data_IF_405371440884
#
_entry.id   IF_405371440884
#
_cell.length_a   1.000
_cell.length_b   1.000
_cell.length_c   1.000
_cell.angle_alpha   90.00
_cell.angle_beta   90.00
_cell.angle_gamma   90.00
#
_symmetry.space_group_name_H-M   'P 1'
#
loop_
_entity.id
_entity.type
_entity.pdbx_description
1 polymer ?
#
# COMPACT_ATOMS: atom_id res chain seq x y z
N UNK A 1 -10.56 -11.44 13.46
CA UNK A 1 -10.28 -10.47 15.36
C UNK A 1 -9.10 -9.73 14.75
N UNK A 2 -9.87 -8.00 15.12
CA UNK A 2 -8.87 -6.76 14.82
C UNK A 2 -8.23 -6.98 15.70
N UNK A 3 -7.21 -6.43 15.02
CA UNK A 3 -5.90 -6.35 15.82
C UNK A 3 -5.63 -4.81 15.87
N UNK A 4 -5.12 -3.92 16.99
CA UNK A 4 -4.92 -2.43 17.22
C UNK A 4 -3.67 -2.01 17.73
N UNK A 5 -3.59 -0.75 17.31
CA UNK A 5 -1.95 -0.38 17.56
C UNK A 5 -1.80 1.13 17.98
N UNK A 6 -1.11 1.83 18.35
CA UNK A 6 -0.76 3.13 18.83
C UNK A 6 0.39 3.54 17.87
N UNK A 7 -0.07 4.88 17.22
CA UNK A 7 1.05 5.00 16.41
C UNK A 7 1.26 6.69 16.71
N UNK A 8 2.53 7.42 16.30
CA UNK A 8 2.93 8.54 16.99
C UNK A 8 3.01 9.25 15.64
N UNK A 9 2.57 10.50 14.96
CA UNK A 9 2.77 11.01 13.91
C UNK A 9 4.03 11.67 14.04
N UNK A 10 5.49 10.99 13.62
CA UNK A 10 6.26 11.91 13.91
C UNK A 10 7.01 13.23 12.75
N UNK A 11 7.92 13.98 12.79
CA UNK A 11 8.02 15.04 11.72
C UNK A 11 8.33 14.62 10.71
N UNK A 12 9.10 12.96 10.27
CA UNK A 12 9.44 12.38 9.47
C UNK A 12 8.24 11.85 8.95
N UNK A 13 6.85 11.84 8.99
CA UNK A 13 5.95 10.75 8.69
C UNK A 13 5.05 12.32 8.17
N UNK A 14 5.50 13.15 7.88
CA UNK A 14 4.81 14.53 7.64
C UNK A 14 5.14 15.30 6.20
N UNK A 15 4.14 15.50 5.33
CA UNK A 15 4.94 15.89 4.47
C UNK A 15 4.88 17.41 4.72
N UNK A 16 5.01 18.70 3.67
CA UNK A 16 5.73 19.99 3.57
C UNK A 16 4.36 20.62 4.51
N UNK A 17 2.74 20.63 4.35
CA UNK A 17 1.68 20.94 5.40
C UNK A 17 2.06 20.31 6.71
N UNK A 18 3.01 19.67 7.31
CA UNK A 18 3.18 19.41 8.75
C UNK A 18 1.74 18.32 9.03
N UNK A 19 1.22 17.12 8.07
CA UNK A 19 0.25 16.78 8.25
C UNK A 19 0.88 14.97 7.26
N UNK A 20 0.30 14.10 8.10
CA UNK A 20 0.54 12.85 7.95
C UNK A 20 0.12 12.48 6.43
N UNK A 21 1.66 11.86 5.99
CA UNK A 21 1.53 11.76 4.52
C UNK A 21 1.20 9.93 4.12
N UNK A 22 0.69 10.11 3.04
CA UNK A 22 0.03 8.81 2.23
C UNK A 22 0.99 8.05 2.19
N UNK A 23 2.46 8.32 2.02
CA UNK A 23 3.48 7.44 2.42
C UNK A 23 4.09 6.91 3.71
N UNK A 24 3.79 7.75 4.64
CA UNK A 24 3.68 7.47 6.07
C UNK A 24 2.67 6.30 6.48
N UNK A 25 1.44 6.73 6.24
CA UNK A 25 0.41 5.96 5.96
C UNK A 25 0.66 4.75 5.28
N UNK A 26 0.70 4.51 4.42
CA UNK A 26 1.38 3.07 3.66
C UNK A 26 2.20 2.08 4.93
N UNK A 27 3.41 2.85 5.17
CA UNK A 27 4.12 1.96 6.20
C UNK A 27 3.71 1.85 7.71
N UNK A 28 2.59 2.79 8.34
CA UNK A 28 1.32 2.30 9.77
C UNK A 28 1.07 0.94 9.22
N UNK A 29 0.56 0.69 7.77
CA UNK A 29 -0.46 0.05 7.64
C UNK A 29 0.32 -1.26 7.05
N UNK A 30 1.50 -1.54 6.63
CA UNK A 30 2.81 -2.36 6.62
C UNK A 30 3.57 -3.14 7.26
N UNK A 31 3.35 -1.98 8.33
CA UNK A 31 3.67 -1.90 9.98
C UNK A 31 2.81 -3.16 10.95
N UNK A 32 1.48 -2.43 10.87
CA UNK A 32 0.38 -3.17 11.84
C UNK A 32 0.08 -4.87 11.32
N UNK A 33 -0.08 -4.46 9.79
CA UNK A 33 -0.40 -6.12 9.27
C UNK A 33 0.54 -7.11 9.91
N UNK A 34 1.83 -6.79 9.63
CA UNK A 34 3.37 -7.60 9.95
C UNK A 34 3.43 -8.19 11.64
N UNK A 35 2.87 -7.22 12.19
CA UNK A 35 2.91 -6.97 13.71
C UNK A 35 1.18 -7.89 14.23
N UNK A 36 0.20 -7.90 13.39
CA UNK A 36 -1.12 -8.83 13.39
C UNK A 36 -0.40 -10.31 13.18
N UNK A 37 0.26 -9.98 12.02
CA UNK A 37 0.63 -11.50 11.73
C UNK A 37 1.49 -12.37 12.66
N UNK A 38 2.52 -11.31 12.99
CA UNK A 38 3.43 -11.90 14.49
C UNK A 38 2.70 -12.90 15.23
N UNK A 39 1.19 -11.76 15.68
CA UNK A 39 0.53 -11.97 17.08
C UNK A 39 -0.16 -13.30 16.94
N UNK A 40 -0.56 -13.89 15.51
CA UNK A 40 -0.95 -15.00 14.93
C UNK A 40 -0.57 -16.39 15.07
N UNK A 41 0.74 -16.10 14.77
CA UNK A 41 2.03 -16.75 14.49
C UNK A 41 2.48 -17.53 12.97
N UNK A 42 2.45 -15.98 12.53
CA UNK A 42 2.43 -15.94 10.93
C UNK A 42 3.57 -15.02 11.10
N UNK A 43 4.18 -15.00 11.66
CA UNK A 43 5.93 -14.05 11.62
C UNK A 43 6.81 -14.53 10.13
N UNK A 44 7.20 -13.55 9.53
CA UNK A 44 7.73 -13.62 8.44
C UNK A 44 8.95 -13.95 8.95
N UNK A 45 9.77 -14.31 10.19
CA UNK A 45 10.79 -15.14 10.45
C UNK A 45 10.73 -16.45 10.97
N UNK A 46 9.45 -16.96 11.00
CA UNK A 46 8.81 -18.21 11.63
C UNK A 46 7.95 -18.86 10.31
N UNK A 47 7.79 -18.55 9.63
CA UNK A 47 7.07 -19.16 8.12
C UNK A 47 8.18 -19.79 6.83
N UNK A 48 7.81 -21.07 6.46
CA UNK A 48 8.06 -21.09 5.22
C UNK A 48 7.57 -20.48 4.11
N UNK A 49 6.74 -19.43 3.69
CA UNK A 49 6.31 -18.53 2.94
C UNK A 49 6.54 -17.44 3.43
N UNK A 50 5.94 -16.54 2.12
CA UNK A 50 5.62 -14.91 2.36
C UNK A 50 4.34 -14.74 1.53
N UNK A 51 4.13 -13.75 2.49
CA UNK A 51 2.65 -12.81 2.00
C UNK A 51 3.21 -11.62 1.09
N UNK A 52 2.69 -11.90 -0.30
CA UNK A 52 2.82 -10.66 -1.45
C UNK A 52 1.98 -9.62 -1.04
N UNK A 53 2.23 -8.32 -1.56
CA UNK A 53 1.14 -7.73 -1.70
C UNK A 53 1.09 -7.40 -3.07
N UNK A 54 -0.54 -7.48 -3.68
CA UNK A 54 -0.96 -6.73 -4.55
C UNK A 54 -1.65 -5.61 -4.65
N UNK A 55 -2.22 -5.01 -3.90
CA UNK A 55 -2.81 -3.73 -3.87
C UNK A 55 -3.10 -3.17 -3.10
N UNK A 56 -3.33 -1.62 -2.19
CA UNK A 56 -3.93 -0.78 -1.51
C UNK A 56 -4.93 -0.09 -2.09
N UNK A 57 -5.76 0.12 -1.77
CA UNK A 57 -6.68 1.11 -2.13
C UNK A 57 -7.27 2.42 -0.41
N UNK A 58 -6.98 3.33 -0.90
CA UNK A 58 -7.24 3.72 0.53
C UNK A 58 -7.39 5.58 0.53
N UNK A 59 -8.16 5.85 1.30
CA UNK A 59 -9.07 7.01 1.62
C UNK A 59 -8.93 7.85 2.49
N UNK A 60 -8.61 8.99 2.32
CA UNK A 60 -8.03 10.22 3.72
C UNK A 60 -9.70 11.29 4.16
N UNK A 61 -9.81 11.04 5.25
CA UNK A 61 -11.15 11.99 5.44
C UNK A 61 -11.01 12.77 6.27
N UNK A 62 -9.62 12.82 6.96
CA UNK A 62 -9.03 14.00 7.62
C UNK A 62 -7.39 13.13 7.64
N UNK A 63 -6.15 14.55 8.06
CA UNK A 63 -4.88 13.95 8.25
C UNK A 63 -5.08 14.63 9.49
N UNK A 64 -4.29 13.58 10.18
CA UNK A 64 -3.52 13.88 11.59
C UNK A 64 -2.43 14.85 11.56
N UNK A 65 -2.23 16.09 12.19
CA UNK A 65 -1.06 16.49 12.22
C UNK A 65 0.26 16.29 12.95
N UNK A 66 1.49 16.55 12.95
CA UNK A 66 2.15 16.36 13.27
C UNK A 66 2.20 16.37 14.71
N UNK A 67 2.97 15.87 15.84
CA UNK A 67 2.80 15.27 17.23
C UNK A 67 1.51 14.92 17.94
N UNK A 68 0.61 14.89 16.73
CA UNK A 68 -0.25 13.77 17.60
C UNK A 68 -0.93 12.08 17.36
N UNK A 69 -1.60 11.38 18.62
CA UNK A 69 -1.48 9.87 18.31
C UNK A 69 -2.48 9.75 17.62
N UNK A 70 -2.26 8.66 17.18
CA UNK A 70 -3.52 7.52 16.12
C UNK A 70 -3.93 6.70 16.46
N UNK A 71 -4.66 5.69 16.73
CA UNK A 71 -4.93 4.43 16.77
C UNK A 71 -5.59 3.69 15.72
N UNK A 72 -5.18 2.97 15.24
CA UNK A 72 -4.73 2.08 13.89
C UNK A 72 -5.64 0.80 14.42
N UNK A 73 -6.28 -0.05 13.46
CA UNK A 73 -7.08 -1.04 13.43
C UNK A 73 -7.09 -1.61 12.24
N UNK A 74 -6.71 -2.80 12.38
CA UNK A 74 -6.82 -4.04 10.88
C UNK A 74 -7.29 -5.36 11.39
N UNK A 75 -7.90 -5.60 10.24
CA UNK A 75 -8.11 -6.93 10.57
C UNK A 75 -8.08 -7.92 8.85
N UNK A 76 -8.17 -9.18 9.01
CA UNK A 76 -8.80 -10.05 8.27
C UNK A 76 -9.80 -9.73 7.56
N UNK A 77 -10.36 -9.41 6.36
CA UNK A 77 -11.76 -9.30 6.15
C UNK A 77 -12.62 -10.87 5.04
N UNK A 78 -11.37 -10.92 4.65
CA UNK A 78 -12.02 -12.50 3.90
C UNK A 78 -10.58 -13.10 3.21
N UNK A 79 -10.79 -14.33 2.62
CA UNK A 79 -10.21 -15.47 2.06
C UNK A 79 -10.72 -16.06 0.33
N UNK A 80 -10.07 -15.80 -0.35
CA UNK A 80 -10.90 -16.59 -1.48
C UNK A 80 -9.69 -17.03 -2.55
N UNK A 81 -9.61 -18.21 -2.90
CA UNK A 81 -8.78 -18.94 -3.61
C UNK A 81 -7.32 -18.59 -3.00
N UNK A 82 -6.26 -17.93 -3.45
CA UNK A 82 -5.09 -18.02 -3.34
C UNK A 82 -4.32 -16.64 -2.49
N UNK A 83 -5.98 -15.27 -2.67
CA UNK A 83 -5.99 -13.85 -2.19
C UNK A 83 -6.82 -13.66 -1.06
N UNK A 84 -6.11 -12.93 -0.19
CA UNK A 84 -6.29 -12.63 1.28
C UNK A 84 -6.85 -11.17 1.21
N UNK A 85 -7.87 -10.64 1.58
CA UNK A 85 -8.59 -9.24 2.08
C UNK A 85 -7.78 -8.20 3.51
N UNK A 86 -7.28 -7.94 3.36
CA UNK A 86 -7.32 -7.30 5.11
C UNK A 86 -7.92 -5.73 4.86
N UNK A 87 -8.40 -5.21 5.85
CA UNK A 87 -9.09 -3.90 5.89
C UNK A 87 -8.33 -3.27 7.38
N UNK A 88 -8.39 -1.47 7.25
CA UNK A 88 -8.09 -1.08 8.44
C UNK A 88 -8.31 0.40 8.23
N UNK A 89 -8.51 0.91 9.50
CA UNK A 89 -9.62 2.05 10.12
C UNK A 89 -8.36 2.80 10.90
N UNK A 90 -8.20 4.16 10.40
CA UNK A 90 -7.33 5.03 11.47
C UNK A 90 -8.36 6.05 12.16
N UNK A 91 -7.86 6.25 13.60
CA UNK A 91 -9.03 7.04 14.15
C UNK A 91 -7.51 8.14 15.29
N UNK A 92 -8.24 8.91 15.32
CA UNK A 92 -7.56 10.55 16.14
C UNK A 92 -7.39 10.30 17.35
N UNK A 93 -6.96 11.16 18.32
CA UNK A 93 -6.82 10.84 19.55
C UNK A 93 -8.38 11.42 20.26
N UNK A 94 -9.49 11.92 19.63
CA UNK A 94 -10.76 12.10 19.92
C UNK A 94 -11.46 10.42 19.45
N UNK A 95 -10.76 9.42 18.78
CA UNK A 95 -11.62 8.40 18.72
C UNK A 95 -12.68 8.96 17.30
N UNK A 96 -12.48 9.50 16.52
CA UNK A 96 -12.95 9.85 15.18
C UNK A 96 -12.17 9.26 13.97
N UNK A 97 -12.97 8.53 13.11
CA UNK A 97 -12.33 7.66 11.69
C UNK A 97 -11.60 8.90 11.66
N UNK A 98 -10.68 8.78 10.71
CA UNK A 98 -9.87 9.88 9.55
C UNK A 98 -9.31 9.18 8.49
N UNK A 99 -9.71 7.67 8.51
CA UNK A 99 -8.95 7.16 7.23
C UNK A 99 -9.46 5.54 7.47
N UNK A 100 -9.59 4.72 5.82
CA UNK A 100 -9.88 3.55 5.85
C UNK A 100 -8.92 3.46 5.01
N UNK A 101 -8.63 2.45 4.65
CA UNK A 101 -8.35 1.48 3.50
C UNK A 101 -8.27 0.18 3.54
N UNK A 102 -8.00 -0.54 2.52
CA UNK A 102 -8.32 -1.78 2.23
C UNK A 102 -6.68 -2.26 0.85
N UNK A 103 -5.97 -3.73 1.68
CA UNK A 103 -5.37 -4.13 0.99
C UNK A 103 -5.69 -6.05 0.14
N UNK A 104 -5.36 -5.91 -1.03
CA UNK A 104 -5.08 -7.46 -1.22
C UNK A 104 -3.56 -8.55 -1.60
N UNK A 105 -3.17 -9.60 -0.92
CA UNK A 105 -2.32 -10.14 -0.76
C UNK A 105 -2.32 -11.64 -1.32
N UNK A 106 -1.65 -11.96 -1.63
CA UNK A 106 -1.10 -13.62 -1.55
C UNK A 106 -0.42 -13.98 -1.02
N UNK A 107 0.06 -15.90 -0.75
CA UNK A 107 0.85 -16.43 -0.35
C UNK A 107 1.43 -16.79 -1.25
N UNK A 108 2.87 -16.80 -1.07
CA UNK A 108 3.86 -17.64 -2.06
C UNK A 108 4.90 -18.49 -1.20
N UNK A 109 5.22 -19.49 -1.54
CA UNK A 109 6.02 -20.32 -0.92
C UNK A 109 7.75 -19.50 -1.36
N UNK A 110 8.39 -19.64 0.10
CA UNK A 110 9.62 -19.00 0.26
C UNK A 110 10.76 -19.56 -0.66
N UNK A 111 10.65 -20.66 -0.98
CA UNK A 111 11.75 -20.94 -1.88
C UNK A 111 11.17 -21.25 -3.48
N UNK A 112 10.52 -21.79 -3.87
CA UNK A 112 10.19 -22.10 -4.95
C UNK A 112 9.35 -20.83 -6.01
N UNK A 113 8.65 -20.12 -4.99
CA UNK A 113 7.81 -18.31 -5.13
C UNK A 113 6.29 -18.87 -5.68
N UNK A 114 6.07 -20.47 -5.72
CA UNK A 114 4.77 -20.47 -6.06
C UNK A 114 3.55 -20.36 -5.14
N UNK A 115 2.33 -19.68 -6.06
CA UNK A 115 1.44 -19.24 -5.48
C UNK A 115 0.79 -20.40 -4.31
N UNK A 116 0.50 -20.23 -3.07
CA UNK A 116 -0.05 -21.02 -2.43
C UNK A 116 -1.85 -20.71 -1.94
N UNK A 117 -2.30 -21.71 -2.53
CA UNK A 117 -4.33 -21.97 -1.97
C UNK A 117 -4.21 -21.61 -0.32
N UNK A 118 -5.42 -20.48 -0.03
CA UNK A 118 -6.05 -20.08 1.15
C UNK A 118 -6.55 -20.70 1.50
N UNK A 119 -6.48 -21.58 2.73
CA UNK A 119 -8.02 -22.36 3.04
C UNK A 119 -8.63 -21.45 4.63
N UNK A 120 -9.47 -22.18 5.03
CA UNK A 120 -10.65 -21.43 5.98
C UNK A 120 -9.20 -21.77 7.18
N UNK A 121 -8.65 -22.62 7.42
CA UNK A 121 -7.29 -22.16 8.32
C UNK A 121 -6.76 -20.62 8.29
N UNK A 122 -6.46 -19.92 7.25
CA UNK A 122 -5.98 -18.48 7.53
C UNK A 122 -6.93 -17.71 8.08
N UNK A 123 -8.12 -17.95 7.53
CA UNK A 123 -9.55 -17.10 8.03
C UNK A 123 -9.37 -17.54 9.63
N UNK A 124 -9.48 -18.42 9.98
CA UNK A 124 -9.56 -19.05 11.38
C UNK A 124 -8.46 -18.69 12.01
N UNK A 125 -7.24 -18.92 11.69
CA UNK A 125 -6.03 -18.09 12.12
C UNK A 125 -6.15 -16.62 11.96
N UNK A 126 -6.40 -15.66 11.31
CA UNK A 126 -6.93 -14.51 11.70
C UNK A 126 -7.81 -14.15 12.58
N UNK A 127 -9.07 -14.89 12.53
CA UNK A 127 -10.10 -14.59 13.13
C UNK A 127 -11.17 -13.53 12.27
N UNK A 128 -11.00 -14.14 11.14
CA UNK A 128 -11.45 -13.52 9.91
C UNK A 128 -12.99 -12.77 10.24
N UNK A 129 -12.78 -11.51 9.83
CA UNK A 129 -14.55 -10.41 10.16
C UNK A 129 -15.12 -10.15 8.94
N UNK A 130 -16.06 -10.41 8.26
CA UNK A 130 -16.76 -9.70 7.24
C UNK A 130 -17.43 -8.58 6.89
N UNK A 131 -17.28 -7.52 7.72
CA UNK A 131 -17.52 -6.18 8.01
C UNK A 131 -16.25 -5.44 7.30
N UNK A 132 -16.84 -4.62 6.82
CA UNK A 132 -15.69 -3.72 5.90
C UNK A 132 -16.24 -2.42 5.68
N UNK A 133 -15.13 -1.09 5.29
CA UNK A 133 -15.54 -0.10 4.79
C UNK A 133 -15.75 0.09 3.27
N UNK A 134 -15.48 -0.93 2.55
CA UNK A 134 -15.77 -0.87 1.21
C UNK A 134 -16.85 -1.81 0.94
N UNK A 135 -17.64 -1.30 -0.22
CA UNK A 135 -18.41 -2.62 -0.81
C UNK A 135 -18.12 -4.41 -1.00
N UNK A 136 -16.37 -4.12 -2.26
CA UNK A 136 -16.05 -5.15 -2.40
C UNK A 136 -14.85 -5.12 -1.39
N UNK A 137 -14.51 -6.58 -0.72
CA UNK A 137 -12.97 -6.89 -0.31
C UNK A 137 -11.96 -7.09 -1.44
N UNK A 138 -12.11 -7.04 -2.47
CA UNK A 138 -11.66 -6.91 -3.78
C UNK A 138 -11.41 -5.61 -4.74
N UNK A 139 -9.97 -4.82 -4.49
CA UNK A 139 -9.87 -3.66 -5.46
C UNK A 139 -9.90 -3.85 -6.62
N UNK A 140 -10.37 -3.31 -7.53
CA UNK A 140 -10.71 -3.41 -9.16
C UNK A 140 -9.13 -2.92 -9.68
N UNK A 141 -9.20 -3.77 -11.01
CA UNK A 141 -7.66 -3.37 -11.68
C UNK A 141 -7.84 -2.14 -12.38
N UNK A 142 -7.05 -0.85 -11.93
CA UNK A 142 -6.86 0.18 -12.66
C UNK A 142 -6.75 0.50 -13.48
N UNK A 143 -7.42 1.80 -14.79
CA UNK A 143 -7.48 1.47 -16.11
C UNK A 143 -6.42 2.37 -16.27
N UNK A 144 -5.61 1.70 -17.23
CA UNK A 144 -4.07 2.91 -17.91
C UNK A 144 -4.77 4.13 -18.53
N UNK A 145 -3.50 4.76 -18.50
CA UNK A 145 -4.42 6.07 -18.83
C UNK A 145 -4.06 6.20 -20.42
N UNK A 146 -4.89 6.72 -21.27
CA UNK A 146 -4.65 6.81 -22.75
C UNK A 146 -2.93 7.09 -23.47
N UNK A 147 -2.45 8.40 -22.75
CA UNK A 147 -1.18 8.64 -22.91
C UNK A 147 -1.07 9.38 -21.79
N UNK A 148 0.71 9.27 -21.96
CA UNK A 148 1.48 9.96 -20.54
C UNK A 148 1.99 11.01 -21.35
N UNK A 149 1.83 12.26 -20.59
CA UNK A 149 2.06 13.55 -20.06
C UNK A 149 3.32 14.03 -19.54
N UNK A 150 4.07 12.86 -18.72
CA UNK A 150 5.59 13.06 -18.12
C UNK A 150 6.17 11.95 -18.18
N UNK A 151 7.41 11.88 -18.30
CA UNK A 151 8.12 10.62 -18.10
C UNK A 151 9.42 11.45 -17.51
N UNK A 152 9.57 10.56 -16.19
CA UNK A 152 11.06 10.07 -15.77
C UNK A 152 11.89 9.01 -15.32
N UNK A 153 12.61 8.98 -15.48
CA UNK A 153 13.57 7.53 -15.57
C UNK A 153 14.49 7.89 -13.86
N UNK A 154 14.24 6.84 -12.95
CA UNK A 154 14.82 6.65 -11.80
C UNK A 154 15.50 5.14 -11.79
N UNK A 155 16.89 5.30 -10.60
CA UNK A 155 17.49 3.99 -10.19
C UNK A 155 16.85 3.40 -9.20
N UNK A 156 16.53 2.35 -9.36
CA UNK A 156 16.57 1.79 -7.94
C UNK A 156 18.11 1.78 -6.63
N UNK A 157 18.10 2.46 -5.61
CA UNK A 157 19.05 2.74 -4.97
C UNK A 157 18.93 1.74 -3.26
N UNK A 158 19.88 1.94 -2.79
CA UNK A 158 20.05 0.90 -1.71
C UNK A 158 19.38 1.22 -1.06
N UNK A 159 18.91 2.27 -0.64
CA UNK A 159 17.78 3.01 0.25
C UNK A 159 16.33 2.25 0.06
N UNK A 160 16.01 2.08 -0.94
CA UNK A 160 14.93 1.31 -1.40
C UNK A 160 14.37 -0.08 -0.91
N UNK A 161 15.75 -0.75 -0.63
CA UNK A 161 15.82 -2.03 -1.07
C UNK A 161 15.06 -2.67 0.41
N UNK A 162 14.01 -3.30 1.00
CA UNK A 162 13.80 -3.94 2.22
C UNK A 162 14.32 -5.40 2.49
N UNK A 163 13.90 -5.65 3.81
CA UNK A 163 14.42 -7.26 4.08
C UNK A 163 14.13 -8.21 3.05
N UNK A 164 12.97 -7.82 1.94
CA UNK A 164 12.82 -9.01 1.10
C UNK A 164 13.73 -8.95 0.10
N UNK A 165 15.08 -7.80 0.08
CA UNK A 165 15.62 -7.95 -1.24
C UNK A 165 15.05 -7.40 -2.14
N UNK A 166 14.17 -6.60 -1.72
CA UNK A 166 13.35 -5.87 -3.37
C UNK A 166 13.01 -4.52 -2.59
N UNK A 167 12.92 -3.45 -3.82
CA UNK A 167 11.90 -2.16 -3.74
C UNK A 167 10.76 -2.38 -2.67
N UNK A 168 11.26 -1.86 -1.71
CA UNK A 168 10.25 -1.61 -0.83
C UNK A 168 8.92 -0.90 -1.26
N UNK A 169 7.89 -1.54 -1.02
CA UNK A 169 6.29 -1.21 -2.01
C UNK A 169 5.89 0.00 -1.60
N UNK A 170 5.99 1.09 -0.63
CA UNK A 170 5.93 2.32 -0.26
C UNK A 170 6.61 3.20 -1.55
N UNK A 171 8.32 2.48 -1.67
CA UNK A 171 8.77 3.52 -2.88
C UNK A 171 8.24 3.72 -3.95
N UNK A 172 7.08 3.00 -4.44
CA UNK A 172 6.65 2.98 -5.72
C UNK A 172 5.79 4.37 -5.55
N UNK A 173 4.98 4.49 -4.15
CA UNK A 173 4.16 5.95 -4.35
C UNK A 173 5.04 6.77 -4.06
N UNK A 174 6.31 6.88 -3.94
CA UNK A 174 7.08 8.29 -3.57
C UNK A 174 7.65 8.18 -5.06
N UNK A 175 7.88 7.45 -5.86
CA UNK A 175 8.41 7.49 -7.25
C UNK A 175 7.06 8.38 -7.92
N UNK A 176 5.81 7.85 -7.61
CA UNK A 176 4.87 8.30 -8.33
C UNK A 176 4.92 10.04 -8.05
N UNK A 177 4.84 9.74 -6.75
CA UNK A 177 4.65 11.65 -6.69
C UNK A 177 5.66 12.36 -7.25
N UNK A 178 6.79 11.51 -7.52
CA UNK A 178 8.06 12.33 -7.74
C UNK A 178 7.87 13.05 -9.50
N UNK A 179 6.80 12.04 -10.04
CA UNK A 179 6.81 12.34 -11.48
C UNK A 179 5.54 12.98 -11.88
N UNK A 180 4.84 13.83 -10.50
CA UNK A 180 3.50 14.88 -10.34
C UNK A 180 3.71 16.30 -11.41
N UNK A 181 3.27 16.65 -12.10
CA UNK A 181 3.23 17.91 -12.50
C UNK A 181 2.92 19.02 -11.29
N UNK A 182 3.89 20.08 -11.00
CA UNK A 182 4.02 20.88 -9.98
C UNK A 182 2.81 21.52 -9.69
N UNK A 183 2.25 21.93 -10.87
CA UNK A 183 0.52 22.37 -10.52
C UNK A 183 -0.48 21.27 -10.23
N UNK A 184 0.02 19.74 -9.79
CA UNK A 184 -1.02 18.59 -9.56
C UNK A 184 -0.05 18.71 -7.97
N UNK A 185 1.33 18.75 -7.64
CA UNK A 185 1.36 18.50 -6.33
C UNK A 185 1.25 19.60 -5.44
N UNK A 186 1.33 20.80 -6.27
CA UNK A 186 0.73 22.12 -5.37
C UNK A 186 -0.22 21.92 -4.78
N UNK A 187 -1.49 20.88 -5.57
CA UNK A 187 -2.81 21.05 -4.76
C UNK A 187 -2.69 20.24 -3.15
N UNK A 188 -1.83 19.99 -2.93
CA UNK A 188 -1.02 18.46 -1.81
C UNK A 188 -1.66 17.55 -2.12
N UNK A 189 -1.35 16.40 -0.87
CA UNK A 189 -1.53 14.98 -1.41
C UNK A 189 -2.89 14.54 -1.53
N UNK A 190 -3.44 13.83 -2.46
CA UNK A 190 -4.37 12.90 -2.64
C UNK A 190 -5.37 12.51 -1.60
N UNK A 191 -6.12 12.77 -1.57
CA UNK A 191 -7.46 11.66 -0.34
C UNK A 191 -7.25 10.73 -0.72
N UNK A 192 -7.89 10.23 -1.71
CA UNK A 192 -8.06 8.75 -2.44
C UNK A 192 -7.31 8.19 -3.54
N UNK A 193 -5.97 7.53 -2.90
CA UNK A 193 -5.71 6.58 -4.18
C UNK A 193 -5.80 5.31 -4.41
N UNK A 194 -5.10 4.55 -5.28
CA UNK A 194 -5.03 3.07 -5.31
C UNK A 194 -3.47 2.34 -6.01
N UNK A 195 -2.77 1.96 -5.24
CA UNK A 195 -1.88 0.83 -6.05
C UNK A 195 -2.23 -0.48 -6.00
N UNK A 196 -1.44 -0.87 -7.49
CA UNK A 196 -1.24 -2.28 -7.54
C UNK A 196 0.22 -2.53 -7.77
N UNK A 197 1.03 -3.30 -7.10
CA UNK A 197 2.10 -4.28 -7.76
C UNK A 197 1.49 -5.18 -8.56
N UNK A 198 2.70 -5.70 -9.18
CA UNK A 198 2.99 -6.33 -10.34
C UNK A 198 3.75 -7.09 -10.37
N UNK A 199 5.18 -6.84 -10.92
CA UNK A 199 6.11 -7.18 -10.50
C UNK A 199 7.64 -6.27 -9.43
N UNK A 200 8.35 -6.90 -8.87
CA UNK A 200 9.12 -6.93 -7.79
C UNK A 200 10.55 -5.80 -8.50
N UNK A 201 11.12 -4.81 -8.08
CA UNK A 201 11.99 -4.34 -8.68
C UNK A 201 13.38 -4.58 -7.98
N UNK A 202 14.45 -4.50 -8.25
CA UNK A 202 15.62 -4.41 -7.56
C UNK A 202 16.80 -4.19 -7.95
N UNK A 203 18.00 -4.18 -6.88
CA UNK A 203 18.79 -3.04 -6.78
C UNK A 203 19.63 -3.04 -7.82
N UNK A 204 19.91 -1.61 -8.98
CA UNK A 204 21.06 -1.29 -9.76
C UNK A 204 19.56 -1.12 -10.88
N UNK A 205 18.19 -1.35 -11.12
CA UNK A 205 17.18 -1.75 -12.13
C UNK A 205 17.11 -0.12 -12.68
N UNK A 206 16.98 0.07 -13.49
CA UNK A 206 16.51 1.63 -13.74
C UNK A 206 14.78 1.29 -14.48
N UNK A 207 14.05 2.06 -13.63
CA UNK A 207 12.87 2.23 -13.45
C UNK A 207 12.25 3.86 -14.37
N UNK A 208 11.47 3.70 -15.23
CA UNK A 208 10.80 4.53 -15.79
C UNK A 208 9.34 4.79 -15.60
N UNK A 209 8.92 6.13 -14.79
CA UNK A 209 7.84 6.55 -14.10
C UNK A 209 6.94 7.33 -15.42
N UNK A 210 5.55 7.09 -15.64
CA UNK A 210 5.37 7.60 -16.92
C UNK A 210 3.52 8.11 -16.44
N UNK A 211 3.91 9.82 -15.83
CA UNK A 211 2.51 10.17 -15.91
C UNK A 211 1.31 10.25 -16.47
N UNK A 212 -0.26 10.05 -16.35
CA UNK A 212 -1.13 9.94 -17.44
C UNK A 212 -2.17 11.22 -16.55
N UNK A 213 -2.76 12.29 -17.30
CA UNK A 213 -3.81 12.79 -16.75
C UNK A 213 -5.19 12.32 -17.22
N UNK A 214 -6.08 12.43 -16.41
CA UNK A 214 -7.64 11.47 -16.95
C UNK A 214 -9.01 12.37 -16.44
N UNK A 215 -9.81 11.86 -17.07
CA UNK A 215 -10.78 12.65 -16.44
C UNK A 215 -11.28 12.74 -14.94
N UNK A 216 -11.05 11.71 -13.75
CA UNK A 216 -11.63 11.57 -12.25
C UNK A 216 -10.35 11.24 -11.79
N UNK A 217 -9.31 11.82 -12.29
CA UNK A 217 -7.58 11.94 -11.69
C UNK A 217 -6.55 11.71 -12.21
N UNK A 218 -5.64 11.11 -11.92
CA UNK A 218 -4.51 10.79 -12.25
C UNK A 218 -3.79 9.76 -12.49
N UNK A 219 -3.03 8.93 -13.28
CA UNK A 219 -2.19 7.56 -13.31
C UNK A 219 -0.73 7.99 -13.15
N UNK A 220 -0.31 6.98 -12.35
CA UNK A 220 1.38 7.06 -12.39
C UNK A 220 1.56 5.44 -12.84
N UNK A 221 2.51 5.00 -14.24
CA UNK A 221 2.81 3.53 -14.27
C UNK A 221 4.06 3.50 -13.94
N UNK A 222 4.90 2.91 -13.28
CA UNK A 222 5.73 2.48 -13.22
C UNK A 222 6.55 0.75 -13.68
N UNK A 223 7.45 1.28 -14.91
CA UNK A 223 7.88 0.16 -15.75
C UNK A 223 9.20 -0.17 -15.89
N UNK A 224 9.67 -1.09 -15.88
CA UNK A 224 11.39 -1.67 -15.90
C UNK A 224 11.70 -1.26 -16.98
N UNK A 225 13.02 -2.07 -17.31
CA UNK A 225 13.90 -1.56 -18.54
C UNK A 225 13.34 -2.21 -19.67
N UNK A 226 12.49 -3.37 -19.30
CA UNK A 226 12.33 -4.02 -20.50
C UNK A 226 10.28 -3.44 -21.14
N UNK A 227 10.54 -2.52 -20.19
CA UNK A 227 8.89 -2.13 -20.30
C UNK A 227 7.84 -2.61 -19.74
N UNK A 228 8.02 -3.77 -18.91
CA UNK A 228 6.88 -4.46 -18.11
C UNK A 228 6.72 -3.62 -17.13
N UNK A 229 5.02 -3.54 -16.60
CA UNK A 229 4.79 -2.91 -15.77
C UNK A 229 4.96 -3.39 -13.80
N UNK A 230 5.59 -2.68 -13.32
CA UNK A 230 6.29 -2.90 -12.15
C UNK A 230 4.59 -2.44 -10.73
N UNK A 231 4.52 -1.30 -10.89
CA UNK A 231 3.37 -0.76 -10.05
C UNK A 231 2.35 0.30 -11.52
N UNK A 232 1.21 0.69 -10.84
CA UNK A 232 0.55 1.27 -10.67
C UNK A 232 -0.52 1.94 -9.82
N UNK A 233 -0.45 2.97 -10.15
CA UNK A 233 -0.48 4.68 -8.84
C UNK A 233 -2.19 5.27 -9.77
N UNK A 234 -3.03 4.93 -9.03
CA UNK A 234 -4.13 5.76 -9.51
C UNK A 234 -4.10 6.62 -8.22
N UNK A 235 -4.37 8.31 -8.59
CA UNK A 235 -5.10 9.10 -7.53
C UNK A 235 -6.63 10.14 -7.98
N UNK A 236 -7.23 9.72 -7.22
CA UNK A 236 -8.15 10.08 -7.29
C UNK A 236 -8.62 12.20 -6.88
N UNK A 237 -9.58 12.59 -7.69
CA UNK A 237 -9.93 13.27 -7.53
C UNK A 237 -11.15 13.78 -6.98
#
# INVERSE_FOLDING_TARGET
MVYTEQFYVGYSDCGADMTLSNTALLRYFENIASMHGAAVGDSPLEVPYRWVLLSYHECVLRRPKFNSRVTLKSWNRAVKGVTSCREFELYDEGGDLICTAISNWVRVDAETGKLQRLGEAVAEQYGSEARGNFDSPWIPKLKEAAVYDVEKRYMVERNFIDANRHMNNVCYLDLANCVLPQAVWDKGESNTFSIHYRKASYYGEELTCCYGSGETGATVVVKGGEGDVRAEVAFER
#
